data_IF_074958501018
#
_entry.id   IF_074958501018
#
_cell.length_a   1.000
_cell.length_b   1.000
_cell.length_c   1.000
_cell.angle_alpha   90.00
_cell.angle_beta   90.00
_cell.angle_gamma   90.00
#
_symmetry.space_group_name_H-M   'P 1'
#
loop_
_entity.id
_entity.type
_entity.pdbx_description
1 polymer ?
#
# COMPACT_ATOMS: atom_id res chain seq x y z
N UNK A 1 -6.72 15.86 16.90
CA UNK A 1 -5.89 15.98 15.40
C UNK A 1 -6.37 14.13 15.01
N UNK A 2 -6.77 14.43 14.14
CA UNK A 2 -7.22 12.66 13.50
C UNK A 2 -5.54 12.07 13.01
N UNK A 3 -5.21 11.53 13.80
CA UNK A 3 -3.50 10.88 13.56
C UNK A 3 -3.71 10.04 12.35
N UNK A 4 -3.54 10.09 11.68
CA UNK A 4 -3.16 9.74 10.38
C UNK A 4 -2.92 8.74 10.42
N UNK A 5 -3.05 7.35 9.61
CA UNK A 5 -1.95 6.63 9.52
C UNK A 5 -0.92 6.06 10.85
N UNK A 6 -1.10 5.38 11.69
CA UNK A 6 -0.13 5.12 12.88
C UNK A 6 1.16 5.35 12.10
N UNK A 7 1.69 4.39 11.34
CA UNK A 7 2.34 3.78 11.19
C UNK A 7 2.27 3.79 9.46
N UNK A 8 3.47 3.75 9.04
CA UNK A 8 3.70 4.07 7.56
C UNK A 8 4.07 2.46 6.79
N UNK A 9 2.94 1.87 6.15
CA UNK A 9 2.96 0.84 5.23
C UNK A 9 3.31 0.61 3.94
N UNK A 10 3.68 1.51 3.47
CA UNK A 10 4.09 2.23 2.04
C UNK A 10 3.03 2.29 1.49
N UNK A 11 1.60 2.33 1.83
CA UNK A 11 0.32 2.97 1.01
C UNK A 11 0.41 4.27 0.68
N UNK A 12 -0.09 4.58 -0.12
CA UNK A 12 -0.39 5.89 -0.31
C UNK A 12 -1.36 6.29 -1.62
N UNK A 13 -2.47 6.95 -0.84
CA UNK A 13 -3.82 7.49 -1.46
C UNK A 13 -4.75 8.26 -0.62
N UNK A 14 -5.55 8.63 -0.88
CA UNK A 14 -6.30 9.44 -0.26
C UNK A 14 -8.46 8.70 0.11
N UNK A 15 -8.60 8.69 1.12
CA UNK A 15 -9.82 7.87 0.85
C UNK A 15 -10.47 9.14 1.85
N UNK A 16 -11.95 8.78 0.95
CA UNK A 16 -13.00 9.63 1.05
C UNK A 16 -14.26 8.79 1.35
N UNK A 17 -15.00 9.04 2.50
CA UNK A 17 -16.21 8.28 2.84
C UNK A 17 -17.01 9.44 2.91
N UNK A 18 -18.31 8.90 2.11
CA UNK A 18 -19.45 9.59 2.34
C UNK A 18 -20.53 9.06 2.27
N UNK A 19 -21.79 9.42 3.20
CA UNK A 19 -22.67 8.95 3.46
C UNK A 19 -23.56 10.33 3.14
N UNK A 20 -24.77 10.34 2.64
CA UNK A 20 -25.41 11.16 2.24
C UNK A 20 -26.30 11.32 3.72
N UNK A 21 -27.09 10.28 4.36
CA UNK A 21 -27.69 10.13 5.52
C UNK A 21 -27.54 8.86 6.40
N UNK A 22 -28.23 8.69 7.57
CA UNK A 22 -27.93 7.58 8.53
C UNK A 22 -28.69 6.25 7.70
N UNK A 23 -29.62 6.59 6.66
CA UNK A 23 -30.29 5.89 6.09
C UNK A 23 -29.81 5.51 4.63
N UNK A 24 -29.01 5.87 4.17
CA UNK A 24 -28.17 5.42 3.05
C UNK A 24 -26.60 4.58 3.31
N UNK A 25 -26.32 3.80 2.21
CA UNK A 25 -25.30 2.91 2.52
C UNK A 25 -24.16 4.46 2.80
N UNK A 26 -22.97 4.14 3.36
CA UNK A 26 -21.34 4.51 3.13
C UNK A 26 -20.92 4.30 1.92
N UNK A 27 -20.46 5.07 1.45
CA UNK A 27 -19.35 4.96 -0.16
C UNK A 27 -17.89 4.99 0.44
N UNK A 28 -16.90 4.23 0.06
CA UNK A 28 -15.49 4.59 -0.05
C UNK A 28 -15.15 4.80 -1.67
N UNK A 29 -14.91 6.19 -1.56
CA UNK A 29 -13.78 6.40 -2.46
C UNK A 29 -12.50 6.31 -2.16
N UNK A 30 -11.76 5.70 -3.36
CA UNK A 30 -10.07 5.57 -3.19
C UNK A 30 -9.67 6.36 -4.56
N UNK A 31 -8.62 7.69 -4.21
CA UNK A 31 -8.02 8.56 -5.16
C UNK A 31 -7.03 8.30 -4.63
N UNK A 32 -5.53 7.68 -6.06
CA UNK A 32 -4.69 7.53 -6.00
C UNK A 32 -4.33 8.05 -7.63
N UNK A 33 -2.61 7.94 -7.80
CA UNK A 33 -1.85 8.11 -8.95
C UNK A 33 -2.09 7.13 -9.65
N UNK A 34 -1.63 6.81 -11.15
CA UNK A 34 -1.19 5.65 -11.73
C UNK A 34 0.32 4.56 -10.84
N UNK A 35 1.15 5.78 -10.66
CA UNK A 35 2.21 5.01 -10.10
C UNK A 35 1.38 4.77 -8.97
N UNK A 36 1.15 5.22 -7.74
CA UNK A 36 0.81 4.65 -6.68
C UNK A 36 -0.20 3.08 -6.22
N UNK A 37 -0.77 3.33 -7.80
CA UNK A 37 -2.07 2.73 -7.79
C UNK A 37 -1.37 1.29 -7.93
N UNK A 38 -0.35 0.42 -8.79
CA UNK A 38 0.61 -0.22 -9.24
C UNK A 38 0.88 -0.41 -8.20
N UNK A 39 1.93 -0.03 -7.40
CA UNK A 39 2.48 -0.37 -5.99
C UNK A 39 1.43 -0.69 -4.85
N UNK A 40 0.31 -0.09 -4.72
CA UNK A 40 -0.57 -0.04 -3.93
C UNK A 40 -1.68 -1.78 -3.94
N UNK A 41 -1.79 -2.07 -5.20
CA UNK A 41 -2.37 -3.15 -6.17
C UNK A 41 -1.30 -4.30 -5.29
N UNK A 42 0.16 -4.09 -5.81
CA UNK A 42 0.94 -5.32 -5.28
C UNK A 42 1.18 -5.60 -3.92
N UNK A 43 1.11 -4.75 -2.96
CA UNK A 43 1.46 -4.34 -1.78
C UNK A 43 -0.31 -5.37 -0.89
N UNK A 44 -1.33 -5.62 -1.46
CA UNK A 44 -2.37 -6.09 -1.09
C UNK A 44 -2.25 -7.28 -1.68
N UNK A 45 -1.89 -7.41 -2.91
CA UNK A 45 -1.58 -8.99 -3.13
C UNK A 45 -0.97 -9.81 -2.42
N UNK A 46 0.17 -9.06 -2.22
CA UNK A 46 1.58 -10.30 -1.78
C UNK A 46 1.86 -10.03 -0.61
N UNK A 47 1.74 -8.94 0.18
CA UNK A 47 2.24 -8.14 1.69
C UNK A 47 1.21 -8.56 2.35
N UNK A 48 -0.15 -7.56 2.53
CA UNK A 48 -1.05 -7.69 3.46
C UNK A 48 -1.59 -9.00 3.95
N UNK A 49 -1.96 -9.61 2.94
CA UNK A 49 -2.46 -11.35 3.50
C UNK A 49 -1.82 -12.23 4.14
N UNK A 50 -0.16 -11.90 3.89
CA UNK A 50 0.67 -12.58 4.77
C UNK A 50 1.81 -12.07 5.61
N UNK A 51 1.57 -11.19 5.74
CA UNK A 51 2.84 -10.18 6.62
C UNK A 51 2.25 -8.63 6.81
N UNK A 52 2.45 -9.05 8.66
CA UNK A 52 1.63 -8.17 9.34
C UNK A 52 3.03 -7.01 9.58
N UNK A 53 4.29 -7.19 9.33
CA UNK A 53 5.36 -6.17 9.54
C UNK A 53 4.88 -4.94 8.65
N UNK A 54 4.59 -4.06 9.13
CA UNK A 54 4.82 -2.65 7.97
C UNK A 54 5.41 -1.88 7.71
N UNK A 55 6.93 -2.44 8.09
CA UNK A 55 8.49 -1.77 7.81
C UNK A 55 8.66 -2.26 6.73
N UNK A 56 8.48 -4.23 6.11
CA UNK A 56 7.98 -4.10 4.84
C UNK A 56 7.89 -3.61 3.64
N UNK A 57 6.24 -3.07 3.65
CA UNK A 57 5.96 -2.08 3.13
C UNK A 57 6.42 -0.86 3.06
N UNK A 58 6.82 0.13 3.84
CA UNK A 58 7.79 1.35 4.02
C UNK A 58 8.75 0.91 3.15
N UNK A 59 9.79 -0.19 2.81
CA UNK A 59 11.05 -0.92 2.33
C UNK A 59 10.56 -1.21 0.96
N UNK A 60 9.31 -1.65 0.46
CA UNK A 60 8.92 -1.61 -0.61
C UNK A 60 8.96 -0.63 -1.43
N UNK A 61 8.07 0.56 -0.57
CA UNK A 61 7.62 1.71 -1.47
C UNK A 61 9.26 2.56 -1.34
N UNK A 62 9.88 2.48 -0.90
CA UNK A 62 11.21 3.31 -0.77
C UNK A 62 11.80 2.89 -2.54
N UNK A 63 11.93 1.36 -2.39
CA UNK A 63 12.60 0.66 -3.42
C UNK A 63 12.04 1.09 -4.47
N UNK A 64 10.64 0.90 -4.52
CA UNK A 64 9.87 1.54 -5.69
C UNK A 64 10.09 2.87 -6.49
N UNK A 65 9.82 3.63 -5.45
CA UNK A 65 10.20 5.58 -4.91
C UNK A 65 11.49 5.80 -5.99
N UNK A 66 12.35 5.08 -5.55
CA UNK A 66 13.75 4.76 -6.53
C UNK A 66 14.02 4.79 -7.49
N UNK A 67 13.35 3.80 -8.30
CA UNK A 67 13.02 3.07 -9.48
C UNK A 67 14.09 1.77 -9.35
N UNK A 68 14.29 1.55 -8.15
CA UNK A 68 14.66 -0.15 -7.90
C UNK A 68 13.57 -1.55 -8.60
N UNK A 69 12.20 -0.83 -8.29
CA UNK A 69 11.17 -1.79 -9.01
C UNK A 69 10.59 -1.30 -9.64
N UNK A 70 10.29 -1.71 -11.36
CA UNK A 70 9.62 -1.05 -11.99
C UNK A 70 8.31 -2.27 -12.69
N UNK A 71 8.71 -3.48 -12.12
CA UNK A 71 7.78 -4.14 -12.60
C UNK A 71 6.94 -5.33 -11.40
N UNK A 72 6.12 -6.19 -11.68
CA UNK A 72 5.84 -6.99 -10.89
C UNK A 72 6.79 -7.87 -10.28
N UNK A 73 7.64 -8.67 -11.35
CA UNK A 73 8.33 -9.57 -11.01
C UNK A 73 9.31 -9.14 -10.18
N UNK A 74 10.12 -7.52 -10.63
CA UNK A 74 11.59 -6.71 -9.56
C UNK A 74 10.96 -6.61 -8.23
N UNK A 75 9.14 -6.55 -7.99
CA UNK A 75 8.29 -6.94 -6.88
C UNK A 75 8.87 -7.69 -5.45
N UNK A 76 8.51 -8.86 -6.62
CA UNK A 76 8.13 -10.10 -6.01
C UNK A 76 9.92 -11.10 -5.59
N UNK A 77 10.88 -10.76 -6.13
CA UNK A 77 11.88 -10.48 -6.42
C UNK A 77 12.32 -9.75 -4.94
N UNK A 78 12.41 -8.60 -4.98
CA UNK A 78 13.02 -7.56 -3.70
C UNK A 78 12.15 -8.18 -2.54
N UNK A 79 11.00 -8.43 -2.56
CA UNK A 79 10.11 -8.64 -1.28
C UNK A 79 10.87 -10.06 -0.60
N UNK A 80 10.94 -10.96 -1.72
CA UNK A 80 11.66 -12.61 -1.40
C UNK A 80 13.02 -12.36 -0.43
N UNK A 81 13.74 -11.41 -1.26
CA UNK A 81 14.88 -11.30 -0.38
C UNK A 81 14.95 -10.32 0.55
N UNK A 82 13.79 -9.63 0.60
CA UNK A 82 13.88 -9.45 2.59
C UNK A 82 12.86 -10.26 3.24
N UNK A 83 12.02 -11.17 3.20
CA UNK A 83 11.46 -11.92 3.75
C UNK A 83 12.60 -13.59 4.19
N UNK A 84 13.50 -14.14 3.14
CA UNK A 84 14.46 -14.97 3.08
C UNK A 84 15.61 -14.27 4.13
N UNK A 85 15.96 -13.24 4.17
CA UNK A 85 17.18 -12.36 4.43
C UNK A 85 16.94 -12.08 6.11
N UNK A 86 16.02 -12.44 6.53
CA UNK A 86 15.31 -11.73 7.94
C UNK A 86 14.91 -13.41 8.89
#
# INVERSE_FOLDING_TARGET
MINGKANDDGYRGIHLYYQKTNKHYPIEIQINTKHDRIMNDWLHIYVYKYEKNNVIGELLRKRYDSGEIQNESDFKEVLKNMLFSS
#
